data_IF_901748853975
#
_entry.id   IF_901748853975
#
_cell.length_a   1.000
_cell.length_b   1.000
_cell.length_c   1.000
_cell.angle_alpha   90.00
_cell.angle_beta   90.00
_cell.angle_gamma   90.00
#
_symmetry.space_group_name_H-M   'P 1'
#
loop_
_entity.id
_entity.type
_entity.pdbx_description
1 polymer ?
#
# COMPACT_ATOMS: atom_id res chain seq x y z
N UNK A 1 29.81 89.38 28.94
CA UNK A 1 31.03 88.45 29.21
C UNK A 1 31.98 89.12 28.32
N UNK A 2 33.18 89.51 28.54
CA UNK A 2 33.58 90.11 27.09
C UNK A 2 34.86 88.88 27.26
N UNK A 3 35.35 88.41 25.86
CA UNK A 3 35.95 87.08 25.64
C UNK A 3 37.48 87.94 25.75
N UNK A 4 38.14 87.75 27.10
CA UNK A 4 39.55 88.42 27.48
C UNK A 4 40.94 88.05 27.06
N UNK A 5 40.54 86.86 26.88
CA UNK A 5 41.92 86.00 25.73
C UNK A 5 41.46 85.51 24.62
N UNK A 6 42.45 85.82 23.68
CA UNK A 6 41.96 84.89 22.11
C UNK A 6 42.26 83.61 22.47
N UNK A 7 43.50 83.21 23.46
CA UNK A 7 43.62 81.66 23.61
C UNK A 7 42.87 81.20 24.68
N UNK A 8 41.78 81.62 25.41
CA UNK A 8 40.75 80.56 25.58
C UNK A 8 39.69 80.57 24.89
N UNK A 9 39.42 81.38 23.34
CA UNK A 9 38.80 81.18 22.04
C UNK A 9 39.53 80.28 21.40
N UNK A 10 40.89 79.89 21.35
CA UNK A 10 41.38 78.60 20.63
C UNK A 10 40.92 77.68 21.55
N UNK A 11 41.10 77.43 22.71
CA UNK A 11 41.44 76.53 23.69
C UNK A 11 39.76 75.68 23.64
N UNK A 12 38.82 76.53 23.42
CA UNK A 12 37.31 76.50 23.21
C UNK A 12 37.21 75.93 21.97
N UNK A 13 37.62 76.21 20.82
CA UNK A 13 37.64 76.20 19.67
C UNK A 13 38.16 74.29 19.34
N UNK A 14 39.28 74.05 20.09
CA UNK A 14 40.26 72.69 19.99
C UNK A 14 39.27 71.34 20.53
N UNK A 15 38.52 72.28 21.71
CA UNK A 15 37.31 71.04 22.28
C UNK A 15 36.62 70.53 21.38
N UNK A 16 35.90 72.02 21.07
CA UNK A 16 35.06 71.74 19.98
C UNK A 16 34.83 70.63 18.76
N UNK A 17 36.48 71.42 18.21
CA UNK A 17 36.83 70.28 17.20
C UNK A 17 36.99 68.76 17.50
N UNK A 18 37.57 68.53 18.60
CA UNK A 18 37.95 66.83 19.37
C UNK A 18 36.54 66.27 19.45
N UNK A 19 35.17 67.33 20.17
CA UNK A 19 33.99 66.71 20.01
C UNK A 19 33.57 66.28 19.06
N UNK A 20 33.99 67.33 17.81
CA UNK A 20 33.18 66.81 16.25
C UNK A 20 33.84 65.76 16.17
N UNK A 21 35.07 65.66 15.77
CA UNK A 21 35.58 64.80 15.42
C UNK A 21 35.63 63.01 16.20
N UNK A 22 35.53 63.58 17.40
CA UNK A 22 34.46 61.88 17.56
C UNK A 22 32.82 61.75 17.37
N UNK A 23 32.58 62.66 17.37
CA UNK A 23 31.00 62.46 16.73
C UNK A 23 31.31 61.82 15.17
N UNK A 24 31.81 62.27 14.38
CA UNK A 24 31.88 61.82 13.13
C UNK A 24 32.90 60.69 13.06
N UNK A 25 33.48 60.08 14.38
CA UNK A 25 34.34 58.72 13.33
C UNK A 25 33.85 57.67 14.20
N UNK A 26 32.20 58.29 14.87
CA UNK A 26 31.02 56.92 14.69
C UNK A 26 31.39 55.99 15.82
N UNK A 27 32.74 56.54 16.87
CA UNK A 27 33.05 55.76 18.02
C UNK A 27 32.70 56.44 19.48
N UNK A 28 30.76 56.75 19.59
CA UNK A 28 30.54 56.88 20.66
C UNK A 28 29.67 56.06 21.24
N UNK A 29 29.87 54.83 20.99
CA UNK A 29 29.10 53.49 22.06
C UNK A 29 29.97 52.61 21.96
N UNK A 30 31.05 52.53 21.78
CA UNK A 30 31.92 51.27 22.25
C UNK A 30 31.90 50.76 23.55
N UNK A 31 31.27 51.10 24.32
CA UNK A 31 31.25 50.97 25.71
C UNK A 31 29.99 51.30 26.43
N UNK A 32 28.29 51.52 25.34
CA UNK A 32 27.48 52.57 26.09
C UNK A 32 27.04 50.67 26.86
N UNK A 33 26.31 51.18 28.04
CA UNK A 33 25.23 50.34 28.86
C UNK A 33 24.32 51.15 29.43
N UNK A 34 23.30 50.74 29.45
CA UNK A 34 21.33 51.30 30.14
C UNK A 34 21.27 49.98 31.21
N UNK A 35 21.15 51.23 31.82
CA UNK A 35 20.82 50.25 33.22
C UNK A 35 19.24 50.52 33.61
N UNK A 36 18.17 49.91 33.39
CA UNK A 36 17.43 50.17 34.11
C UNK A 36 16.40 51.27 33.24
N UNK A 37 16.68 51.54 31.96
CA UNK A 37 16.36 52.22 31.13
C UNK A 37 15.66 51.67 29.90
N UNK A 38 15.04 51.82 28.97
CA UNK A 38 14.30 51.87 27.75
C UNK A 38 15.23 52.23 26.39
N UNK A 39 15.52 50.99 25.66
CA UNK A 39 16.41 51.74 24.42
C UNK A 39 14.85 52.14 23.21
N UNK A 40 15.20 52.71 22.50
CA UNK A 40 14.12 52.57 21.33
C UNK A 40 15.16 53.42 19.71
N UNK A 41 15.24 52.41 19.04
CA UNK A 41 15.30 52.79 17.58
C UNK A 41 14.00 53.46 17.44
N UNK A 42 14.30 54.57 16.33
CA UNK A 42 13.09 54.67 15.42
C UNK A 42 13.24 55.26 13.95
N UNK A 43 13.15 53.73 13.30
CA UNK A 43 13.26 54.47 12.03
C UNK A 43 14.85 53.62 11.59
N UNK A 44 15.32 53.28 10.27
CA UNK A 44 16.63 52.30 9.91
C UNK A 44 16.74 51.04 10.21
N UNK A 45 17.70 50.52 10.07
CA UNK A 45 18.08 49.22 10.35
C UNK A 45 18.45 49.02 11.81
N UNK A 46 18.47 47.86 12.48
CA UNK A 46 19.19 47.86 13.87
C UNK A 46 20.39 46.75 13.05
N UNK A 47 21.68 46.39 12.47
CA UNK A 47 22.57 45.57 12.29
C UNK A 47 23.16 45.11 13.12
N UNK A 48 23.38 43.75 13.64
CA UNK A 48 23.95 43.17 14.77
C UNK A 48 25.14 42.74 13.37
N UNK A 49 26.50 43.14 13.33
CA UNK A 49 27.71 42.52 12.78
C UNK A 49 28.07 40.92 13.50
N UNK A 50 29.37 40.11 12.48
CA UNK A 50 29.91 39.04 12.68
C UNK A 50 30.31 39.21 14.09
N UNK A 51 29.88 38.23 14.71
CA UNK A 51 30.59 38.11 16.46
C UNK A 51 29.42 38.82 17.66
N UNK A 52 28.54 39.17 16.81
CA UNK A 52 27.40 40.49 18.00
C UNK A 52 26.85 38.89 18.57
N UNK A 53 25.94 39.28 19.51
CA UNK A 53 24.91 38.51 20.35
C UNK A 53 23.83 39.37 20.79
N UNK A 54 22.62 38.73 20.67
CA UNK A 54 21.86 39.42 21.34
C UNK A 54 20.62 38.37 22.23
N UNK A 55 21.07 38.95 23.28
CA UNK A 55 20.64 38.00 24.80
C UNK A 55 19.96 38.94 25.42
N UNK A 56 18.48 38.28 25.98
CA UNK A 56 17.71 38.83 26.74
C UNK A 56 16.83 37.93 27.13
N UNK A 57 16.04 38.09 28.45
CA UNK A 57 15.02 37.70 29.50
C UNK A 57 13.70 37.72 30.09
N UNK A 58 12.79 37.38 29.41
CA UNK A 58 11.65 38.18 29.07
C UNK A 58 10.85 37.68 27.46
N UNK A 59 9.94 38.33 27.35
CA UNK A 59 9.15 38.13 26.18
C UNK A 59 10.51 39.31 24.60
N UNK A 60 10.38 38.33 23.62
CA UNK A 60 10.50 38.80 22.55
C UNK A 60 9.32 39.22 21.24
N UNK A 61 9.12 40.26 20.86
CA UNK A 61 7.53 40.16 20.46
C UNK A 61 7.79 41.09 18.56
N UNK A 62 7.60 40.77 17.74
CA UNK A 62 7.98 41.10 16.37
C UNK A 62 6.41 41.39 16.17
N UNK A 63 6.26 42.70 15.56
CA UNK A 63 4.97 42.69 14.82
C UNK A 63 5.35 43.26 13.32
N UNK A 64 4.43 42.60 11.87
CA UNK A 64 4.89 43.11 11.20
C UNK A 64 5.62 41.71 10.39
N UNK A 65 5.94 41.95 9.07
CA UNK A 65 6.24 41.50 8.40
C UNK A 65 8.00 40.89 8.52
N UNK A 66 8.39 39.65 8.53
CA UNK A 66 9.85 39.56 9.15
C UNK A 66 10.28 37.73 8.53
N UNK A 67 11.31 37.96 8.46
CA UNK A 67 12.12 36.36 8.25
C UNK A 67 13.50 35.87 9.21
N UNK A 68 13.21 35.04 9.54
CA UNK A 68 14.14 34.43 10.22
C UNK A 68 15.30 33.55 9.59
N UNK A 69 16.78 33.17 9.42
CA UNK A 69 17.36 32.85 8.33
C UNK A 69 18.77 32.08 9.15
N UNK A 70 19.01 31.37 9.16
CA UNK A 70 19.60 30.18 9.72
C UNK A 70 19.17 29.06 10.34
N UNK A 71 20.05 28.27 11.25
CA UNK A 71 19.58 27.15 12.16
C UNK A 71 18.55 28.39 13.32
N UNK A 72 17.58 27.62 14.06
CA UNK A 72 16.61 28.16 14.73
C UNK A 72 16.26 26.99 15.25
N UNK A 73 16.11 26.94 16.83
CA UNK A 73 15.72 25.72 17.91
C UNK A 73 15.01 26.33 18.59
N UNK A 74 13.82 25.56 18.62
CA UNK A 74 12.54 25.75 20.07
C UNK A 74 13.01 24.75 21.27
N UNK A 75 13.45 25.10 22.23
CA UNK A 75 13.86 24.50 23.86
C UNK A 75 12.55 23.67 24.30
N UNK A 76 12.88 23.12 24.96
CA UNK A 76 11.88 22.47 26.11
C UNK A 76 10.70 23.25 26.34
N UNK A 77 9.48 23.23 26.18
CA UNK A 77 8.21 23.76 26.51
C UNK A 77 7.40 25.13 25.58
N UNK A 78 8.51 25.05 24.60
CA UNK A 78 8.15 25.61 23.60
C UNK A 78 7.22 25.27 22.56
N UNK A 79 6.18 26.19 21.71
CA UNK A 79 5.20 26.15 20.95
C UNK A 79 5.00 27.31 19.84
N UNK A 80 5.39 26.61 18.64
CA UNK A 80 4.84 27.01 17.37
C UNK A 80 3.53 27.13 17.30
N UNK A 81 3.17 28.22 16.99
CA UNK A 81 1.73 29.06 16.66
C UNK A 81 2.05 29.38 14.96
N UNK A 82 1.13 28.64 13.93
CA UNK A 82 1.30 29.28 12.93
C UNK A 82 -0.05 29.48 12.10
N UNK A 83 -0.42 30.17 10.76
CA UNK A 83 -1.10 30.14 10.13
C UNK A 83 -0.86 28.81 9.11
N UNK A 84 -1.13 29.03 7.92
CA UNK A 84 -0.55 28.09 6.69
C UNK A 84 0.98 28.20 6.78
N UNK A 85 1.17 27.14 6.71
CA UNK A 85 2.80 26.64 6.54
C UNK A 85 3.06 25.98 5.80
N UNK A 86 4.49 26.24 4.78
CA UNK A 86 4.96 25.36 3.81
C UNK A 86 6.41 24.98 4.49
N UNK A 87 6.50 24.32 4.69
CA UNK A 87 7.89 23.41 5.34
C UNK A 87 8.48 22.33 3.16
N UNK A 88 9.57 22.94 3.41
CA UNK A 88 10.36 22.84 2.10
C UNK A 88 11.41 22.34 2.18
N UNK A 89 11.90 21.18 2.71
CA UNK A 89 13.27 20.92 2.66
C UNK A 89 13.93 21.03 2.12
N UNK A 90 14.89 22.20 1.40
CA UNK A 90 15.25 22.62 0.06
C UNK A 90 17.36 21.16 0.23
N UNK A 91 17.57 20.71 -0.60
CA UNK A 91 19.06 19.82 -0.68
C UNK A 91 18.94 18.78 0.31
N UNK A 92 18.12 17.65 0.64
CA UNK A 92 17.75 16.75 1.43
C UNK A 92 17.78 17.36 3.32
N UNK A 93 17.02 17.98 3.70
CA UNK A 93 16.63 18.01 4.59
C UNK A 93 15.37 17.16 5.30
N UNK A 94 15.12 17.15 6.63
CA UNK A 94 14.28 15.78 7.18
C UNK A 94 13.45 16.52 8.19
N UNK A 95 12.59 16.38 7.93
CA UNK A 95 11.07 16.98 9.38
C UNK A 95 10.94 15.84 9.95
N UNK A 96 10.42 15.35 11.07
CA UNK A 96 10.59 14.56 12.55
C UNK A 96 9.72 15.13 13.11
N UNK A 97 8.53 14.22 12.92
CA UNK A 97 7.38 14.98 14.17
C UNK A 97 7.23 13.62 15.13
N UNK A 98 7.68 13.79 16.28
CA UNK A 98 7.77 13.30 17.05
C UNK A 98 8.92 12.52 18.03
N UNK A 99 9.25 12.09 19.56
CA UNK A 99 10.56 11.90 19.28
C UNK A 99 10.67 10.47 19.19
N UNK A 100 12.01 10.31 18.93
CA UNK A 100 12.14 8.84 18.69
C UNK A 100 11.96 7.64 17.55
N UNK A 101 11.91 6.32 17.16
CA UNK A 101 11.68 5.76 16.15
C UNK A 101 10.10 5.48 15.76
N UNK A 102 9.14 6.37 16.60
CA UNK A 102 7.78 5.83 16.26
C UNK A 102 7.19 7.62 15.70
N UNK A 103 7.99 8.52 15.34
CA UNK A 103 7.92 9.53 15.16
C UNK A 103 7.32 9.58 13.10
N UNK A 104 6.38 10.51 12.76
CA UNK A 104 6.74 10.66 11.56
C UNK A 104 7.82 11.48 10.69
N UNK A 105 8.48 10.64 10.04
CA UNK A 105 9.70 11.00 9.02
C UNK A 105 9.32 11.61 7.82
N UNK A 106 9.46 12.63 7.01
CA UNK A 106 9.35 12.57 6.08
C UNK A 106 11.00 13.45 5.45
N UNK A 107 11.70 12.00 4.87
CA UNK A 107 12.74 12.36 4.42
C UNK A 107 13.05 12.90 2.75
N UNK A 108 13.39 14.34 2.23
CA UNK A 108 13.27 14.65 0.97
C UNK A 108 14.46 14.54 0.01
N UNK A 109 15.27 13.62 0.08
CA UNK A 109 16.78 12.85 -0.44
C UNK A 109 15.92 11.93 -1.17
N UNK A 110 15.10 11.26 0.04
CA UNK A 110 15.03 9.63 -0.75
C UNK A 110 13.63 9.90 -0.85
N UNK A 111 12.66 11.03 -0.93
CA UNK A 111 11.31 10.77 -0.83
C UNK A 111 10.58 9.65 0.03
N UNK A 112 10.89 9.63 1.19
CA UNK A 112 10.04 8.69 2.12
C UNK A 112 9.55 8.90 3.29
N UNK A 113 7.83 8.71 3.59
CA UNK A 113 7.43 8.51 4.43
C UNK A 113 7.44 7.42 5.24
N UNK A 114 8.07 7.59 6.71
CA UNK A 114 8.02 6.59 7.63
C UNK A 114 7.57 6.66 9.38
N UNK A 115 6.13 5.91 9.47
CA UNK A 115 5.36 5.46 10.52
C UNK A 115 5.51 4.04 11.27
N UNK A 116 6.21 4.75 12.18
CA UNK A 116 6.28 3.07 12.85
C UNK A 116 6.65 2.06 11.80
N UNK A 117 6.16 0.94 11.54
CA UNK A 117 5.88 -0.56 10.83
C UNK A 117 5.99 0.19 9.40
N UNK A 118 5.11 1.21 9.33
CA UNK A 118 4.85 1.60 7.54
C UNK A 118 5.95 2.70 7.15
N UNK A 119 6.25 1.84 5.63
CA UNK A 119 7.30 2.97 4.72
C UNK A 119 6.25 3.16 3.57
N UNK A 120 6.87 4.20 3.27
CA UNK A 120 6.22 4.80 1.89
C UNK A 120 8.06 5.07 1.13
N UNK A 121 8.03 4.36 0.15
CA UNK A 121 9.76 4.81 -0.44
C UNK A 121 9.60 4.15 -2.49
N UNK A 122 10.24 4.76 -2.97
CA UNK A 122 10.14 4.65 -4.71
C UNK A 122 8.70 4.14 -4.88
N UNK A 123 7.96 4.65 -4.99
CA UNK A 123 6.29 4.81 -5.42
C UNK A 123 5.63 3.24 -4.67
N UNK A 124 6.17 2.77 -3.34
CA UNK A 124 5.47 1.17 -2.77
C UNK A 124 5.24 1.36 -1.30
N UNK A 125 4.36 1.13 -1.09
CA UNK A 125 3.99 1.31 0.67
C UNK A 125 4.41 -0.25 1.24
N UNK A 126 5.06 0.07 2.15
CA UNK A 126 5.53 -1.02 2.83
C UNK A 126 5.14 -1.16 4.35
N UNK A 127 4.41 -2.38 4.85
CA UNK A 127 3.94 -2.71 6.08
C UNK A 127 4.48 -4.28 6.70
N UNK A 128 4.86 -3.46 8.14
CA UNK A 128 5.92 -4.41 8.27
C UNK A 128 7.68 -4.54 7.94
N UNK A 129 8.38 -5.28 8.83
CA UNK A 129 9.80 -5.45 8.78
C UNK A 129 9.80 -7.11 7.93
N UNK A 130 10.87 -7.47 7.24
CA UNK A 130 11.42 -8.42 6.90
C UNK A 130 10.76 -8.78 6.34
N UNK A 131 10.92 -10.45 6.17
CA UNK A 131 10.00 -11.75 5.13
C UNK A 131 8.93 -11.40 4.86
N UNK A 132 8.36 -11.01 6.33
CA UNK A 132 6.69 -10.95 6.39
C UNK A 132 5.82 -9.33 6.31
N UNK A 133 7.04 -8.42 5.71
CA UNK A 133 6.28 -7.27 5.25
C UNK A 133 5.37 -7.63 3.94
N UNK A 134 3.86 -6.81 3.99
CA UNK A 134 2.86 -6.58 3.24
C UNK A 134 4.22 -5.47 1.87
N UNK A 135 3.59 -6.03 0.99
CA UNK A 135 4.40 -4.88 -0.18
C UNK A 135 3.54 -4.60 -1.03
N UNK A 136 2.78 -2.86 -1.27
CA UNK A 136 2.09 -2.67 -2.32
C UNK A 136 3.07 -1.62 -3.44
N UNK A 137 3.45 -2.56 -4.40
CA UNK A 137 4.12 -1.93 -5.53
C UNK A 137 3.28 -0.83 -6.78
N UNK A 138 3.32 -0.29 -6.90
CA UNK A 138 2.40 1.15 -7.61
C UNK A 138 3.65 0.93 -9.08
N UNK A 139 4.49 0.71 -9.50
CA UNK A 139 5.37 0.49 -10.73
C UNK A 139 4.91 -0.85 -11.13
N UNK A 140 4.74 -1.80 -10.04
CA UNK A 140 4.45 -3.12 -10.95
C UNK A 140 2.64 -3.22 -11.16
N UNK A 141 2.18 -2.62 -10.16
CA UNK A 141 1.07 -3.38 -9.61
C UNK A 141 0.76 -3.94 -8.90
N UNK A 142 1.45 -4.61 -8.23
CA UNK A 142 2.14 -5.76 -7.35
C UNK A 142 1.62 -5.94 -6.31
N UNK A 143 1.09 -6.63 -5.54
CA UNK A 143 0.66 -6.89 -3.96
C UNK A 143 1.69 -7.95 -3.51
N UNK A 144 2.71 -8.23 -2.77
CA UNK A 144 3.03 -9.28 -2.28
C UNK A 144 3.06 -9.14 -0.49
N UNK A 145 2.14 -10.13 0.03
CA UNK A 145 1.25 -10.30 1.32
C UNK A 145 1.94 -11.96 1.68
N UNK A 146 3.26 -12.15 2.42
CA UNK A 146 3.59 -13.37 3.35
C UNK A 146 3.86 -14.48 1.92
N UNK A 147 3.05 -15.31 1.73
CA UNK A 147 3.42 -16.19 0.56
C UNK A 147 2.24 -15.79 -0.77
N UNK A 148 1.73 -14.81 -0.09
CA UNK A 148 0.03 -14.63 -1.26
C UNK A 148 1.00 -13.09 -2.25
N UNK A 149 0.85 -13.80 -3.71
CA UNK A 149 1.31 -12.46 -4.54
C UNK A 149 0.01 -12.27 -5.61
N UNK A 150 -0.45 -10.69 -5.79
CA UNK A 150 -1.59 -10.06 -6.86
C UNK A 150 -0.41 -9.52 -7.82
N UNK A 151 -0.53 -10.29 -8.96
CA UNK A 151 -0.11 -9.13 -9.88
C UNK A 151 -1.25 -9.10 -11.21
N UNK A 152 -1.53 -8.54 -12.53
CA UNK A 152 -2.36 -8.09 -13.60
C UNK A 152 -2.27 -9.69 -13.72
N UNK A 153 -4.09 -10.12 -13.91
CA UNK A 153 -4.36 -10.86 -14.08
C UNK A 153 -4.20 -12.67 -13.41
N UNK A 154 -3.24 -12.45 -12.30
CA UNK A 154 -2.87 -13.18 -11.71
C UNK A 154 -2.72 -13.46 -9.97
N UNK A 155 -3.04 -14.52 -9.03
CA UNK A 155 -2.88 -14.40 -7.56
C UNK A 155 -2.12 -16.11 -7.50
N UNK A 156 -1.28 -15.68 -6.72
CA UNK A 156 -0.57 -17.29 -6.65
C UNK A 156 -0.64 -16.81 -4.97
N UNK A 157 -0.39 -18.37 -4.75
CA UNK A 157 0.34 -18.47 -3.42
C UNK A 157 0.68 -19.61 -3.01
N UNK A 158 2.17 -19.32 -2.58
CA UNK A 158 3.19 -19.89 -2.65
C UNK A 158 3.31 -21.02 -1.83
N UNK A 159 3.64 -21.95 -1.81
CA UNK A 159 3.42 -23.12 -0.53
C UNK A 159 4.12 -24.53 -1.31
N UNK A 160 5.17 -25.00 -0.72
CA UNK A 160 5.58 -26.28 -1.59
C UNK A 160 6.23 -25.88 -2.61
N UNK A 161 6.39 -27.49 -3.62
CA UNK A 161 7.55 -27.20 -4.63
C UNK A 161 6.00 -26.52 -5.49
N UNK A 162 4.69 -26.79 -5.91
CA UNK A 162 4.22 -26.34 -6.57
C UNK A 162 2.80 -25.60 -6.09
N UNK A 163 3.04 -24.10 -6.72
CA UNK A 163 2.15 -22.91 -5.97
C UNK A 163 0.56 -23.43 -6.43
N UNK A 164 -0.80 -22.77 -5.17
CA UNK A 164 -1.96 -22.42 -6.29
C UNK A 164 -2.01 -21.55 -6.96
N UNK A 165 -2.87 -21.20 -7.79
CA UNK A 165 -2.98 -20.11 -8.73
C UNK A 165 -3.99 -19.56 -9.13
N UNK A 166 -4.95 -18.34 -9.32
CA UNK A 166 -5.75 -17.80 -10.20
C UNK A 166 -5.27 -17.27 -11.09
N UNK A 167 -5.23 -17.64 -12.34
CA UNK A 167 -4.66 -16.92 -13.68
C UNK A 167 -5.95 -17.32 -14.44
N UNK A 168 -6.22 -16.30 -15.79
CA UNK A 168 -7.08 -16.29 -16.60
C UNK A 168 -8.42 -17.04 -16.03
N UNK A 169 -8.87 -16.92 -15.07
CA UNK A 169 -10.27 -17.46 -14.78
C UNK A 169 -9.84 -19.05 -14.07
N UNK A 170 -8.72 -19.55 -14.21
CA UNK A 170 -8.53 -21.06 -13.30
C UNK A 170 -7.66 -20.95 -12.25
N UNK A 171 -8.72 -21.73 -11.49
CA UNK A 171 -8.38 -21.98 -10.29
C UNK A 171 -7.61 -23.54 -10.19
N UNK A 172 -5.73 -23.31 -10.40
CA UNK A 172 -5.24 -24.26 -10.04
C UNK A 172 -4.46 -24.88 -8.65
N UNK A 173 -4.83 -25.56 -8.32
CA UNK A 173 -4.44 -26.41 -6.75
C UNK A 173 -2.85 -27.26 -7.09
N UNK A 174 -1.89 -26.61 -6.65
CA UNK A 174 -0.48 -27.30 -7.28
C UNK A 174 -0.19 -28.46 -7.73
N UNK A 175 -0.54 -29.62 -6.89
CA UNK A 175 -0.48 -31.03 -7.32
C UNK A 175 -1.06 -31.16 -8.53
N UNK A 176 -1.43 -30.18 -9.42
CA UNK A 176 -1.81 -30.25 -11.06
C UNK A 176 -3.75 -30.61 -10.85
N UNK A 177 -4.48 -30.46 -10.16
CA UNK A 177 -5.63 -30.18 -10.20
C UNK A 177 -5.73 -28.39 -10.65
N UNK A 178 -7.19 -28.53 -11.51
CA UNK A 178 -7.68 -27.09 -11.64
C UNK A 178 -9.54 -27.15 -12.04
N UNK A 179 -9.67 -25.80 -11.26
CA UNK A 179 -10.98 -25.61 -11.58
C UNK A 179 -11.31 -23.97 -12.66
N UNK A 180 -11.78 -24.69 -13.71
CA UNK A 180 -11.87 -23.52 -14.77
C UNK A 180 -13.58 -23.47 -14.98
N UNK A 181 -13.82 -22.21 -15.75
CA UNK A 181 -14.89 -21.99 -16.83
C UNK A 181 -14.51 -22.79 -17.73
N UNK A 182 -15.71 -23.83 -18.42
CA UNK A 182 -15.92 -24.92 -19.38
C UNK A 182 -16.76 -23.77 -20.71
N UNK A 183 -15.85 -23.01 -21.06
CA UNK A 183 -16.40 -21.95 -22.31
C UNK A 183 -16.83 -23.18 -23.51
N UNK A 184 -16.75 -23.96 -23.99
CA UNK A 184 -17.42 -24.86 -24.73
C UNK A 184 -18.35 -25.47 -24.41
N UNK A 185 -18.97 -25.46 -23.43
CA UNK A 185 -20.35 -26.07 -22.30
C UNK A 185 -20.94 -25.19 -21.79
N UNK A 186 -20.33 -23.82 -21.68
CA UNK A 186 -20.97 -22.87 -20.93
C UNK A 186 -21.41 -23.65 -19.09
N UNK A 187 -19.94 -24.44 -18.49
CA UNK A 187 -19.68 -24.86 -17.76
C UNK A 187 -18.96 -24.61 -16.13
N UNK A 188 -18.78 -25.49 -15.74
CA UNK A 188 -17.50 -25.88 -14.57
C UNK A 188 -16.50 -27.00 -15.17
N UNK A 189 -15.77 -26.97 -15.41
CA UNK A 189 -14.41 -28.11 -15.35
C UNK A 189 -13.48 -28.32 -14.39
N UNK A 190 -13.84 -29.22 -13.60
CA UNK A 190 -13.00 -29.73 -12.50
C UNK A 190 -12.28 -31.32 -13.33
N UNK A 191 -10.77 -30.65 -13.17
CA UNK A 191 -9.35 -31.75 -13.30
C UNK A 191 -8.24 -32.15 -12.25
N UNK A 192 -8.56 -33.67 -12.29
CA UNK A 192 -7.38 -33.67 -11.06
C UNK A 192 -6.60 -35.02 -11.23
N UNK A 193 -5.81 -35.11 -12.29
CA UNK A 193 -4.84 -36.03 -13.03
C UNK A 193 -5.89 -36.70 -14.07
N UNK A 194 -6.10 -37.67 -14.05
CA UNK A 194 -6.92 -38.57 -14.95
C UNK A 194 -8.30 -38.39 -14.63
N UNK A 195 -8.80 -38.09 -13.79
CA UNK A 195 -10.14 -37.74 -13.30
C UNK A 195 -10.35 -36.52 -14.07
N UNK A 196 -12.05 -36.23 -14.69
CA UNK A 196 -12.51 -34.82 -14.85
C UNK A 196 -13.81 -34.51 -14.43
N UNK A 197 -14.54 -34.12 -13.72
CA UNK A 197 -15.24 -33.48 -14.09
C UNK A 197 -16.15 -32.57 -14.27
N UNK A 198 -16.95 -32.83 -15.45
CA UNK A 198 -17.74 -31.34 -16.30
C UNK A 198 -19.41 -31.32 -15.55
N UNK A 199 -19.70 -29.99 -15.04
CA UNK A 199 -21.00 -29.39 -14.95
C UNK A 199 -21.68 -28.38 -15.86
N UNK A 200 -22.16 -28.46 -16.98
CA UNK A 200 -23.07 -27.71 -18.32
C UNK A 200 -24.45 -28.54 -18.45
N UNK A 201 -24.35 -28.27 -19.90
CA UNK A 201 -25.82 -28.33 -20.90
C UNK A 201 -26.01 -30.44 -20.23
N UNK A 202 -24.83 -31.16 -20.17
CA UNK A 202 -24.21 -32.51 -20.21
C UNK A 202 -23.25 -32.10 -18.78
N UNK A 203 -23.98 -33.14 -17.55
CA UNK A 203 -22.87 -33.19 -16.23
C UNK A 203 -22.06 -34.63 -16.77
N UNK A 204 -20.84 -34.73 -16.53
CA UNK A 204 -19.75 -36.30 -16.75
C UNK A 204 -19.30 -36.17 -15.80
N UNK A 205 -18.67 -37.32 -14.87
CA UNK A 205 -17.38 -37.44 -14.15
C UNK A 205 -17.41 -38.89 -15.15
N UNK A 206 -15.91 -38.33 -15.33
CA UNK A 206 -14.32 -39.42 -15.99
C UNK A 206 -13.46 -39.81 -14.73
N UNK A 207 -12.71 -40.56 -15.05
CA UNK A 207 -11.85 -41.17 -14.68
C UNK A 207 -10.89 -42.00 -15.36
N UNK A 208 -9.61 -41.83 -16.13
CA UNK A 208 -9.66 -42.40 -16.79
C UNK A 208 -10.21 -43.18 -18.53
N UNK A 209 -10.72 -44.56 -18.71
CA UNK A 209 -11.32 -44.97 -19.53
C UNK A 209 -12.82 -44.66 -19.20
N UNK A 210 -12.83 -44.86 -18.14
CA UNK A 210 -14.54 -45.07 -17.44
C UNK A 210 -14.55 -44.11 -17.58
N UNK A 211 -16.42 -43.68 -17.64
CA UNK A 211 -17.25 -42.19 -17.56
C UNK A 211 -18.17 -42.69 -17.36
N UNK A 212 -19.50 -41.63 -16.68
CA UNK A 212 -20.83 -41.91 -16.54
C UNK A 212 -21.15 -40.41 -17.14
N UNK A 213 -21.53 -40.17 -17.89
CA UNK A 213 -22.78 -38.99 -18.72
C UNK A 213 -23.67 -39.19 -18.63
N UNK A 214 -24.41 -37.62 -17.94
CA UNK A 214 -25.98 -37.52 -17.67
C UNK A 214 -25.99 -36.80 -18.42
N UNK A 215 -26.90 -37.09 -19.83
CA UNK A 215 -27.22 -35.97 -21.02
C UNK A 215 -28.88 -35.44 -20.78
N UNK A 216 -29.28 -34.59 -21.81
CA UNK A 216 -30.73 -35.09 -21.81
C UNK A 216 -31.69 -36.06 -22.04
N UNK A 217 -31.32 -37.07 -22.92
CA UNK A 217 -31.90 -38.01 -23.64
C UNK A 217 -31.65 -39.57 -22.25
N UNK A 218 -30.89 -39.27 -21.21
CA UNK A 218 -30.38 -40.11 -20.27
C UNK A 218 -29.01 -40.54 -19.47
N UNK A 219 -28.73 -41.16 -19.11
CA UNK A 219 -27.58 -41.47 -18.16
C UNK A 219 -26.62 -43.00 -19.41
N UNK A 220 -25.55 -42.12 -20.21
CA UNK A 220 -24.45 -43.25 -20.33
C UNK A 220 -23.17 -43.48 -19.34
N UNK A 221 -23.16 -44.95 -19.32
CA UNK A 221 -22.03 -45.91 -18.49
C UNK A 221 -21.16 -46.28 -20.08
N UNK A 222 -19.92 -45.56 -19.72
CA UNK A 222 -18.54 -46.42 -20.06
C UNK A 222 -18.16 -46.54 -19.15
N UNK A 223 -17.71 -48.39 -18.90
CA UNK A 223 -17.00 -48.80 -17.70
C UNK A 223 -15.53 -49.98 -18.72
N UNK A 224 -14.72 -49.50 -19.20
CA UNK A 224 -13.76 -50.67 -19.51
C UNK A 224 -13.61 -51.46 -18.64
N UNK A 225 -13.77 -51.60 -17.30
CA UNK A 225 -13.86 -52.92 -16.44
C UNK A 225 -15.14 -53.38 -16.11
N UNK A 226 -16.02 -53.35 -16.76
CA UNK A 226 -17.37 -53.71 -16.50
C UNK A 226 -18.13 -54.32 -15.45
N UNK A 227 -18.25 -53.39 -14.92
CA UNK A 227 -19.89 -53.55 -13.44
C UNK A 227 -20.74 -52.77 -13.17
N UNK A 228 -21.96 -52.75 -13.91
CA UNK A 228 -23.42 -51.56 -13.38
C UNK A 228 -23.53 -52.80 -12.00
N UNK A 229 -23.14 -52.14 -11.26
CA UNK A 229 -23.61 -52.32 -9.61
C UNK A 229 -25.09 -51.63 -9.21
N UNK A 230 -26.10 -52.13 -9.56
CA UNK A 230 -27.16 -51.76 -8.64
C UNK A 230 -27.63 -52.09 -7.79
N UNK A 231 -27.69 -52.02 -6.65
CA UNK A 231 -27.67 -52.19 -4.96
C UNK A 231 -28.87 -51.97 -4.79
N UNK A 232 -30.28 -51.75 -5.71
CA UNK A 232 -31.47 -51.02 -5.39
C UNK A 232 -32.73 -51.55 -6.26
N UNK A 233 -33.61 -52.09 -5.85
CA UNK A 233 -34.50 -52.90 -6.91
C UNK A 233 -34.42 -51.24 -8.03
N UNK A 234 -34.27 -51.61 -8.93
CA UNK A 234 -34.97 -51.07 -10.15
C UNK A 234 -36.42 -51.37 -10.39
N UNK A 235 -36.72 -50.09 -10.08
CA UNK A 235 -38.19 -49.90 -10.60
C UNK A 235 -38.71 -49.72 -12.06
N UNK A 236 -39.17 -50.65 -12.92
CA UNK A 236 -39.20 -50.35 -14.63
C UNK A 236 -40.73 -50.53 -14.49
N UNK A 237 -41.30 -49.44 -14.78
CA UNK A 237 -42.88 -49.07 -15.25
C UNK A 237 -43.55 -50.13 -16.22
N UNK A 238 -43.96 -50.74 -16.08
CA UNK A 238 -44.53 -51.50 -16.87
C UNK A 238 -45.07 -51.79 -18.42
N UNK A 239 -45.39 -50.37 -18.33
CA UNK A 239 -46.04 -49.76 -19.92
C UNK A 239 -45.01 -49.22 -20.43
N UNK A 240 -43.84 -49.30 -19.99
CA UNK A 240 -42.65 -48.49 -20.69
C UNK A 240 -41.31 -49.67 -21.59
N UNK A 241 -41.78 -50.63 -21.02
CA UNK A 241 -41.06 -51.76 -21.41
C UNK A 241 -41.68 -52.33 -22.59
N UNK A 242 -41.09 -52.49 -23.94
CA UNK A 242 -41.61 -52.94 -24.88
C UNK A 242 -41.85 -54.64 -25.12
N UNK A 243 -42.46 -54.91 -25.53
CA UNK A 243 -42.91 -56.33 -25.95
C UNK A 243 -42.46 -57.21 -26.86
N UNK A 244 -42.18 -58.06 -26.67
CA UNK A 244 -41.61 -59.32 -28.14
C UNK A 244 -42.57 -60.66 -27.83
N UNK A 245 -42.87 -60.55 -28.90
CA UNK A 245 -43.65 -62.15 -29.25
C UNK A 245 -43.07 -63.01 -29.42
N UNK A 246 -43.75 -64.52 -29.19
CA UNK A 246 -42.56 -65.32 -29.96
C UNK A 246 -41.42 -65.93 -29.25
N UNK A 247 -41.35 -65.29 -28.29
CA UNK A 247 -39.77 -66.00 -27.29
C UNK A 247 -39.87 -67.47 -26.94
N UNK A 248 -40.98 -67.99 -26.35
CA UNK A 248 -41.39 -68.92 -25.73
C UNK A 248 -41.21 -68.88 -24.73
N UNK A 249 -40.85 -67.67 -23.93
CA UNK A 249 -41.07 -67.95 -22.41
C UNK A 249 -42.25 -67.25 -22.01
N UNK A 250 -42.62 -67.39 -20.44
CA UNK A 250 -43.91 -66.86 -20.11
C UNK A 250 -44.10 -65.42 -19.88
N UNK A 251 -45.12 -65.19 -20.11
CA UNK A 251 -45.72 -63.84 -20.40
C UNK A 251 -45.35 -63.02 -19.48
N UNK A 252 -44.71 -61.81 -19.46
CA UNK A 252 -44.29 -60.91 -18.37
C UNK A 252 -42.99 -61.42 -17.94
N UNK A 253 -41.91 -62.42 -18.97
CA UNK A 253 -40.77 -62.45 -18.41
C UNK A 253 -39.78 -61.42 -19.37
N UNK A 254 -39.32 -60.93 -17.95
CA UNK A 254 -37.69 -59.82 -18.60
C UNK A 254 -37.15 -60.84 -19.16
N UNK A 255 -36.59 -59.93 -20.91
CA UNK A 255 -35.29 -61.02 -21.37
C UNK A 255 -34.75 -59.23 -21.79
N UNK A 256 -33.30 -59.75 -22.16
CA UNK A 256 -32.17 -58.84 -22.49
C UNK A 256 -32.43 -59.43 -23.94
N UNK A 257 -32.54 -59.23 -25.06
CA UNK A 257 -32.09 -59.49 -26.31
C UNK A 257 -30.57 -59.61 -26.47
N UNK A 258 -30.81 -59.82 -27.62
CA UNK A 258 -29.40 -60.01 -28.34
C UNK A 258 -29.01 -58.68 -29.35
N UNK A 259 -29.76 -57.96 -29.17
CA UNK A 259 -29.46 -56.29 -29.06
C UNK A 259 -28.82 -55.67 -27.88
N UNK A 260 -28.99 -56.01 -26.97
CA UNK A 260 -29.05 -55.37 -25.37
C UNK A 260 -30.37 -54.68 -24.67
N UNK A 261 -31.34 -55.03 -25.50
CA UNK A 261 -32.57 -54.41 -25.43
C UNK A 261 -32.94 -54.86 -24.31
N UNK A 262 -33.68 -54.16 -23.02
CA UNK A 262 -34.49 -54.83 -22.25
C UNK A 262 -35.91 -55.07 -23.14
N UNK A 263 -36.48 -56.14 -22.84
CA UNK A 263 -38.19 -56.55 -23.12
C UNK A 263 -38.72 -57.54 -22.24
N UNK A 264 -40.25 -57.30 -22.85
CA UNK A 264 -40.84 -58.12 -22.12
C UNK A 264 -41.79 -59.38 -22.75
N UNK A 265 -41.71 -60.62 -22.61
CA UNK A 265 -42.26 -61.68 -23.16
C UNK A 265 -43.91 -61.27 -23.50
N UNK A 266 -44.39 -61.58 -24.24
CA UNK A 266 -45.99 -60.92 -24.39
C UNK A 266 -46.53 -61.98 -25.30
#
# INVERSE_FOLDING_TARGET
MALRDLNEAWGWIQRLVRRVSRLESGALLENSSITNGRMRFIGGLLRLDSGARLEGVGTFEWSGAGSIAGNWEVLQGGVIKVGGVLISPVGGGRIMVGEGPVGIILDGGTGTLTMGNIRLEGGKIYVGAGASQIVIDGATGKITAGNVTIETNKITVAGGSSPATLQEGKMAFGTGGSVEADTAIGGVRMVAGDAVVNAGTTASVRKGNASVIAGPLGIDINAAALRLLLNAPINLTPGLIPTQTGTGLPVGTLLITSTGALRRAA
#
